data_IF_194640520527
#
_entry.id   IF_194640520527
#
_cell.length_a   1.000
_cell.length_b   1.000
_cell.length_c   1.000
_cell.angle_alpha   90.00
_cell.angle_beta   90.00
_cell.angle_gamma   90.00
#
_symmetry.space_group_name_H-M   'P 1'
#
loop_
_entity.id
_entity.type
_entity.pdbx_description
1 polymer ?
#
# COMPACT_ATOMS: atom_id res chain seq x y z
N UNK A 1 2.14 -24.78 -3.66
CA UNK A 1 2.34 -23.96 -2.11
C UNK A 1 1.30 -22.49 -2.13
N UNK A 2 0.81 -22.79 -0.99
CA UNK A 2 0.13 -21.71 -0.71
C UNK A 2 0.86 -20.44 -0.15
N UNK A 3 0.87 -19.66 -0.52
CA UNK A 3 1.71 -18.57 -0.19
C UNK A 3 1.07 -17.82 1.63
N UNK A 4 1.81 -17.67 2.17
CA UNK A 4 1.24 -17.14 4.05
C UNK A 4 0.70 -15.31 3.46
N UNK A 5 0.16 -15.08 2.21
CA UNK A 5 -0.26 -14.08 2.24
C UNK A 5 -0.77 -13.79 1.04
N UNK A 6 -1.59 -12.35 0.81
CA UNK A 6 -2.76 -12.14 -0.63
C UNK A 6 -1.80 -12.02 -1.60
N UNK A 7 -2.42 -12.47 -2.56
CA UNK A 7 -1.61 -12.99 -4.23
C UNK A 7 -2.46 -11.50 -5.22
N UNK A 8 -2.16 -10.38 -4.97
CA UNK A 8 -2.98 -8.79 -5.21
C UNK A 8 -2.29 -8.68 -7.11
N UNK A 9 -3.26 -9.16 -7.40
CA UNK A 9 -3.30 -8.81 -9.53
C UNK A 9 -2.57 -7.45 -9.89
N UNK A 10 -2.77 -6.79 -8.86
CA UNK A 10 -2.22 -5.49 -9.04
C UNK A 10 -0.88 -5.17 -8.64
N UNK A 11 -0.36 -6.68 -7.51
CA UNK A 11 1.24 -6.26 -7.40
C UNK A 11 2.15 -5.75 -7.90
N UNK A 12 2.93 -4.98 -7.93
CA UNK A 12 3.72 -4.44 -8.71
C UNK A 12 4.70 -5.86 -9.02
N UNK A 13 5.50 -6.01 -10.09
CA UNK A 13 6.27 -7.38 -10.49
C UNK A 13 7.92 -6.93 -9.60
N UNK A 14 8.63 -5.67 -9.23
CA UNK A 14 9.43 -5.78 -8.88
C UNK A 14 9.75 -5.89 -7.33
N UNK A 15 8.63 -5.70 -6.43
CA UNK A 15 8.58 -6.19 -5.58
C UNK A 15 9.31 -7.57 -5.10
N UNK A 16 10.19 -7.27 -3.90
CA UNK A 16 10.78 -8.53 -3.29
C UNK A 16 8.85 -9.66 -2.68
N UNK A 17 9.49 -10.84 -3.09
CA UNK A 17 8.74 -11.97 -2.52
C UNK A 17 8.16 -11.66 -1.13
N UNK A 18 6.79 -11.03 -0.52
CA UNK A 18 6.44 -11.16 0.65
C UNK A 18 5.40 -10.82 0.72
N UNK A 19 4.63 -10.74 2.27
CA UNK A 19 3.71 -9.85 2.69
C UNK A 19 3.75 -8.07 2.25
N UNK A 20 5.21 -7.34 2.16
CA UNK A 20 4.88 -6.22 1.92
C UNK A 20 5.10 -5.68 0.40
N UNK A 21 4.35 -4.93 -0.43
CA UNK A 21 4.39 -4.69 -1.70
C UNK A 21 3.74 -3.41 -1.37
N UNK A 22 4.10 -3.04 -3.05
CA UNK A 22 3.50 -1.69 -3.57
C UNK A 22 2.47 -2.21 -5.04
N UNK A 23 1.26 -1.26 -5.14
CA UNK A 23 0.61 -1.64 -6.62
C UNK A 23 1.42 -0.71 -7.01
N UNK A 24 0.89 -1.62 -8.48
CA UNK A 24 1.01 -0.75 -9.74
C UNK A 24 -0.12 -1.26 -11.25
N UNK A 25 0.09 -0.22 -12.35
CA UNK A 25 -0.75 -1.21 -13.68
C UNK A 25 0.07 -0.88 -14.60
N UNK A 26 -0.48 -1.64 -16.03
CA UNK A 26 -0.32 -2.09 -16.71
C UNK A 26 -0.61 -0.98 -17.58
N UNK A 27 0.43 -0.09 -18.28
CA UNK A 27 -0.36 0.88 -19.26
C UNK A 27 -0.29 0.21 -20.45
N UNK A 28 -0.89 0.05 -21.83
CA UNK A 28 -1.05 0.00 -23.47
C UNK A 28 -0.80 1.15 -23.85
N UNK A 29 0.03 1.09 -24.74
CA UNK A 29 1.44 2.66 -25.17
C UNK A 29 0.25 2.94 -26.29
N UNK A 30 -0.10 4.70 -25.43
CA UNK A 30 -0.57 5.70 -25.97
C UNK A 30 0.01 6.57 -25.19
N UNK A 31 0.33 6.55 -24.13
CA UNK A 31 0.74 7.46 -23.17
C UNK A 31 2.27 7.67 -23.05
N UNK A 32 3.08 6.61 -23.37
CA UNK A 32 4.26 6.14 -23.36
C UNK A 32 5.22 6.37 -25.11
N UNK A 33 5.67 7.73 -24.93
CA UNK A 33 6.58 7.77 -26.24
C UNK A 33 7.97 6.36 -26.41
N UNK A 34 7.40 5.56 -27.14
CA UNK A 34 7.82 4.25 -27.65
C UNK A 34 6.70 3.22 -27.56
N UNK A 35 5.41 3.37 -27.32
CA UNK A 35 4.31 2.23 -27.31
C UNK A 35 4.56 0.84 -26.73
N UNK A 36 5.51 0.76 -25.60
CA UNK A 36 5.90 -0.01 -25.11
C UNK A 36 4.68 -0.03 -24.06
N UNK A 37 4.30 -1.28 -23.52
CA UNK A 37 3.21 -2.40 -22.41
C UNK A 37 4.30 -2.44 -21.75
N UNK A 38 3.98 -1.76 -20.52
CA UNK A 38 4.64 -2.14 -18.99
C UNK A 38 4.24 -2.27 -17.93
N UNK A 39 4.46 -2.08 -16.91
CA UNK A 39 3.91 -1.96 -15.24
C UNK A 39 4.36 -0.50 -14.92
N UNK A 40 3.71 0.10 -13.99
CA UNK A 40 4.05 1.48 -13.32
C UNK A 40 3.76 0.83 -12.22
N UNK A 41 4.35 1.72 -11.32
CA UNK A 41 4.02 2.11 -9.68
C UNK A 41 2.87 2.84 -9.65
N UNK A 42 2.12 2.53 -8.76
CA UNK A 42 0.58 3.33 -8.14
C UNK A 42 1.27 4.55 -7.23
N UNK A 43 2.63 4.60 -6.43
CA UNK A 43 2.86 5.37 -5.65
C UNK A 43 4.59 6.25 -6.81
N UNK A 44 4.12 7.11 -7.21
CA UNK A 44 5.47 8.13 -7.96
C UNK A 44 5.87 9.44 -7.26
N UNK A 45 7.10 9.85 -7.54
CA UNK A 45 7.78 10.78 -7.30
C UNK A 45 7.72 11.83 -6.52
N UNK A 46 7.20 11.93 -5.43
CA UNK A 46 7.41 12.52 -3.73
C UNK A 46 8.50 12.04 -2.62
N UNK A 47 9.08 10.57 -2.86
CA UNK A 47 9.72 10.39 -1.75
C UNK A 47 9.45 9.55 -0.38
N UNK A 48 8.58 10.08 -0.13
CA UNK A 48 8.59 10.52 0.85
C UNK A 48 8.34 8.98 1.50
N UNK A 49 7.39 7.93 1.15
CA UNK A 49 7.54 6.20 1.25
C UNK A 49 9.45 6.10 1.67
N UNK A 50 9.98 6.61 0.48
CA UNK A 50 11.72 6.19 0.78
C UNK A 50 12.11 6.70 1.75
N UNK A 51 11.78 7.56 2.11
CA UNK A 51 12.65 8.22 3.58
C UNK A 51 11.80 7.27 5.03
N UNK A 52 11.08 6.85 4.48
CA UNK A 52 10.40 6.37 6.10
C UNK A 52 11.32 5.08 5.90
N UNK A 53 11.33 4.12 5.14
CA UNK A 53 11.75 2.73 5.03
C UNK A 53 13.06 2.76 3.36
N UNK A 54 14.20 3.48 3.53
CA UNK A 54 15.12 3.78 2.81
C UNK A 54 16.00 1.87 2.80
N UNK A 55 15.92 1.02 3.64
CA UNK A 55 16.73 0.38 3.61
C UNK A 55 15.67 -0.83 2.89
N UNK A 56 14.49 -0.98 2.40
CA UNK A 56 13.09 -1.53 2.05
C UNK A 56 12.72 -1.32 0.96
N UNK A 57 13.20 -0.09 0.72
CA UNK A 57 12.18 0.29 -0.85
C UNK A 57 13.30 0.59 -1.91
N UNK A 58 12.96 0.42 -2.94
CA UNK A 58 13.83 1.40 -4.09
C UNK A 58 14.34 2.85 -3.88
N UNK A 59 15.44 2.88 -3.99
CA UNK A 59 15.86 4.44 -4.30
C UNK A 59 15.30 4.67 -5.59
N UNK A 60 14.84 6.28 -5.31
CA UNK A 60 13.96 6.61 -6.44
C UNK A 60 15.51 7.99 -7.30
N UNK A 61 15.76 7.44 -8.50
CA UNK A 61 17.11 8.03 -9.41
C UNK A 61 16.65 8.37 -10.74
N UNK A 62 17.32 8.87 -11.50
CA UNK A 62 17.25 8.85 -13.12
C UNK A 62 16.53 7.57 -13.45
N UNK A 63 16.90 6.65 -13.44
CA UNK A 63 16.78 4.99 -13.95
C UNK A 63 15.83 4.31 -13.27
N UNK A 64 15.30 4.53 -12.09
CA UNK A 64 14.18 4.32 -11.16
C UNK A 64 13.36 5.32 -10.77
N UNK A 65 11.90 5.00 -11.21
CA UNK A 65 10.74 6.23 -10.94
C UNK A 65 10.16 5.17 -10.01
N UNK A 66 10.24 3.99 -10.17
CA UNK A 66 8.86 3.33 -9.40
C UNK A 66 9.31 3.19 -7.94
N UNK A 67 8.13 3.35 -7.19
CA UNK A 67 8.68 2.77 -5.55
C UNK A 67 8.03 1.08 -5.52
N UNK A 68 8.68 0.15 -4.61
CA UNK A 68 8.18 -0.94 -4.26
C UNK A 68 9.59 -1.46 -3.23
N UNK A 69 8.87 -2.45 -2.90
CA UNK A 69 9.89 -3.46 -1.75
C UNK A 69 11.08 -4.07 -2.51
N UNK A 70 12.06 -4.10 -2.50
CA UNK A 70 13.61 -4.27 -3.12
C UNK A 70 13.72 -5.75 -1.62
N UNK A 71 13.45 -5.77 -0.90
CA UNK A 71 12.90 -6.68 0.41
C UNK A 71 12.25 -6.54 1.28
N UNK A 72 11.95 -7.94 1.83
CA UNK A 72 11.06 -7.66 2.80
C UNK A 72 11.63 -7.27 4.32
N UNK A 73 11.05 -6.74 5.74
CA UNK A 73 11.32 -6.51 6.80
C UNK A 73 11.60 -7.80 7.71
N UNK A 74 12.83 -7.90 8.04
CA UNK A 74 13.25 -8.96 8.48
C UNK A 74 13.08 -8.78 10.54
N UNK A 75 13.12 -7.38 10.62
CA UNK A 75 13.16 -7.17 12.35
C UNK A 75 12.14 -5.97 13.16
N UNK A 76 12.14 -6.06 14.45
CA UNK A 76 10.66 -5.67 14.66
C UNK A 76 10.77 -3.98 14.26
N UNK A 77 12.02 -3.24 13.80
CA UNK A 77 12.06 -1.91 13.58
C UNK A 77 12.10 -2.05 12.00
N UNK A 78 12.47 -2.81 11.39
CA UNK A 78 11.85 -2.93 10.06
C UNK A 78 10.43 -2.53 9.66
N UNK A 79 9.56 -3.81 10.21
CA UNK A 79 8.36 -3.60 10.04
C UNK A 79 7.88 -2.17 11.07
N UNK A 80 8.52 -1.46 11.38
CA UNK A 80 7.65 -0.03 12.38
C UNK A 80 8.11 0.97 10.69
N UNK A 81 9.04 0.61 10.21
CA UNK A 81 9.11 1.67 9.32
C UNK A 81 8.86 1.42 7.53
N UNK A 82 7.93 0.02 7.25
CA UNK A 82 7.51 -0.44 6.30
C UNK A 82 6.03 0.07 6.59
N UNK A 83 5.34 -0.29 8.29
CA UNK A 83 4.33 0.47 8.24
C UNK A 83 4.17 1.89 7.92
N UNK A 84 5.38 2.82 8.51
CA UNK A 84 5.29 4.13 8.47
C UNK A 84 5.01 4.18 6.51
N UNK A 85 6.14 4.01 6.42
CA UNK A 85 6.24 3.97 4.81
C UNK A 85 4.76 3.93 4.05
N UNK A 86 3.87 3.00 4.46
CA UNK A 86 2.89 2.73 4.18
C UNK A 86 1.71 3.85 4.07
N UNK A 87 1.76 4.30 5.26
CA UNK A 87 0.85 5.17 6.04
C UNK A 87 1.22 6.83 5.31
N UNK A 88 2.07 6.83 5.09
CA UNK A 88 2.50 8.45 4.37
C UNK A 88 2.54 8.15 2.75
N UNK A 89 2.21 7.09 2.29
CA UNK A 89 1.95 6.78 0.77
C UNK A 89 0.29 7.65 0.66
N UNK A 90 0.22 8.53 -0.06
CA UNK A 90 -1.07 9.55 -0.19
C UNK A 90 -1.63 8.81 -1.23
N UNK A 91 -1.48 8.13 -1.97
CA UNK A 91 -2.23 7.33 -2.66
C UNK A 91 -2.41 5.60 -2.74
N UNK A 92 -2.27 5.14 -1.31
CA UNK A 92 -2.59 3.80 -0.51
C UNK A 92 -1.77 2.85 -1.66
N UNK A 93 -0.91 3.23 -2.43
CA UNK A 93 -0.14 1.93 -3.04
C UNK A 93 0.56 0.60 -2.56
N UNK A 94 1.49 1.20 -1.25
CA UNK A 94 1.60 0.40 -0.42
C UNK A 94 0.76 -0.25 0.84
N UNK A 95 0.42 -1.41 0.04
CA UNK A 95 -0.04 -2.69 0.88
C UNK A 95 0.39 -3.67 1.76
N UNK A 96 -0.01 -4.43 3.05
CA UNK A 96 0.12 -5.44 4.08
C UNK A 96 -0.98 -6.47 3.50
N UNK A 97 -0.17 -7.67 2.41
CA UNK A 97 -1.23 -8.68 2.05
C UNK A 97 -1.04 -9.86 3.34
N UNK A 98 -0.60 -9.58 4.06
CA UNK A 98 -0.13 -10.51 5.19
C UNK A 98 -1.44 -10.71 6.29
N UNK A 99 -1.54 -12.26 7.03
CA UNK A 99 -2.17 -11.97 7.99
C UNK A 99 -1.85 -11.81 9.87
N UNK A 100 -0.86 -11.25 9.64
CA UNK A 100 -0.49 -10.92 11.18
C UNK A 100 -1.77 -9.74 11.57
N UNK A 101 -2.24 -10.19 12.22
CA UNK A 101 -2.93 -9.04 13.45
C UNK A 101 -2.38 -7.43 14.33
N UNK A 102 -0.90 -7.86 14.44
CA UNK A 102 -0.08 -6.61 15.20
C UNK A 102 0.34 -6.05 14.29
N UNK A 103 0.78 -6.46 13.06
CA UNK A 103 0.70 -5.60 11.59
C UNK A 103 -0.42 -4.54 11.08
N UNK A 104 -1.51 -5.54 10.88
CA UNK A 104 -2.92 -5.09 10.50
C UNK A 104 -3.68 -3.88 11.64
N UNK A 105 -3.02 -4.30 13.03
CA UNK A 105 -3.72 -3.06 13.77
C UNK A 105 -2.57 -2.01 13.63
N UNK A 106 -1.17 -2.37 13.66
CA UNK A 106 -0.40 -1.07 13.57
C UNK A 106 -0.56 -0.25 12.12
N UNK A 107 -1.14 -0.86 10.99
CA UNK A 107 -1.70 -0.04 10.06
C UNK A 107 -3.58 0.60 10.06
N UNK A 108 -3.76 0.60 11.44
CA UNK A 108 -5.14 1.19 11.85
C UNK A 108 -6.00 0.11 11.32
N UNK A 109 -6.25 -1.10 11.14
CA UNK A 109 -7.08 -1.82 10.69
C UNK A 109 -7.63 -1.32 9.12
N UNK A 110 -6.85 -0.80 8.25
CA UNK A 110 -7.37 0.42 7.30
C UNK A 110 -7.56 -0.52 5.70
N UNK A 111 -8.51 -0.54 5.22
CA UNK A 111 -9.03 -1.56 4.23
C UNK A 111 -8.17 -1.14 3.09
N UNK A 112 -7.23 0.08 3.14
CA UNK A 112 -6.73 0.80 2.16
C UNK A 112 -5.35 0.61 2.31
N UNK A 113 -4.33 -0.18 3.47
CA UNK A 113 -3.16 -0.62 3.79
C UNK A 113 -3.30 -2.20 4.06
N UNK A 114 -4.63 -2.79 3.93
CA UNK A 114 -4.15 -3.86 4.29
C UNK A 114 -5.36 -5.04 3.44
N UNK A 115 -4.52 -5.96 2.89
CA UNK A 115 -5.76 -6.64 2.21
C UNK A 115 -6.57 -7.99 2.75
N UNK A 116 -6.38 -7.78 4.45
CA UNK A 116 -7.17 -8.43 5.42
C UNK A 116 -7.30 -7.34 6.44
N UNK A 117 -8.58 -7.49 7.03
CA UNK A 117 -8.98 -6.37 8.01
C UNK A 117 -9.59 -7.44 9.30
N UNK A 118 -9.28 -6.99 10.24
CA UNK A 118 -9.90 -7.39 11.80
C UNK A 118 -11.57 -7.08 11.65
N UNK A 119 -12.92 -8.44 11.65
CA UNK A 119 -13.74 -7.68 12.35
C UNK A 119 -14.06 -7.59 13.26
N UNK A 120 -15.21 -7.11 13.22
CA UNK A 120 -15.41 -6.59 15.32
C UNK A 120 -15.45 -8.11 16.08
N UNK A 121 -15.77 -9.26 15.37
CA UNK A 121 -15.80 -10.62 16.33
C UNK A 121 -14.32 -11.21 16.36
N UNK A 122 -13.14 -10.12 15.65
CA UNK A 122 -11.48 -10.60 16.19
C UNK A 122 -11.32 -11.99 14.85
N UNK A 123 -11.95 -11.90 13.50
CA UNK A 123 -12.10 -12.64 12.38
C UNK A 123 -11.44 -11.64 11.31
N UNK A 124 -10.32 -12.54 10.66
CA UNK A 124 -10.01 -12.12 9.30
C UNK A 124 -10.78 -12.09 8.40
N UNK A 125 -10.93 -10.59 7.76
CA UNK A 125 -11.57 -11.08 6.41
C UNK A 125 -10.67 -9.81 5.43
N UNK A 126 -10.87 -10.89 4.10
CA UNK A 126 -10.18 -10.04 2.76
C UNK A 126 -10.87 -8.71 2.40
N UNK A 127 -10.41 -7.91 2.37
CA UNK A 127 -10.98 -6.85 2.02
C UNK A 127 -10.68 -6.25 0.17
N UNK A 128 -10.24 -7.45 -0.98
CA UNK A 128 -10.27 -7.18 -1.90
C UNK A 128 -11.00 -8.48 -2.44
N UNK A 129 -11.52 -8.24 -3.87
CA UNK A 129 -11.88 -9.81 -4.49
C UNK A 129 -10.65 -10.61 -5.19
N UNK A 130 -10.91 -11.41 -6.03
CA UNK A 130 -10.42 -11.65 -6.70
C UNK A 130 -9.53 -11.29 -7.64
N UNK A 131 -9.84 -10.18 -8.32
CA UNK A 131 -9.56 -9.38 -9.28
C UNK A 131 -8.79 -8.19 -8.70
N UNK A 132 -9.01 -7.41 -7.28
CA UNK A 132 -8.22 -6.91 -6.32
C UNK A 132 -8.81 -5.59 -6.45
N UNK A 133 -10.14 -5.98 -6.58
CA UNK A 133 -11.13 -4.75 -6.46
C UNK A 133 -11.21 -4.80 -4.73
N UNK A 134 -11.51 -3.36 -3.89
CA UNK A 134 -12.11 -3.69 -3.15
C UNK A 134 -13.47 -4.00 -2.50
N UNK A 135 -13.97 -4.36 -1.70
CA UNK A 135 -15.16 -5.23 -1.51
C UNK A 135 -15.88 -4.03 -1.07
N UNK A 136 -17.55 -3.99 -1.19
CA UNK A 136 -18.18 -3.14 -0.60
C UNK A 136 -17.98 -2.45 0.76
N UNK A 137 -18.12 -3.53 1.33
CA UNK A 137 -18.13 -3.15 2.92
C UNK A 137 -16.23 -2.84 3.47
N UNK A 138 -15.33 -2.87 2.65
CA UNK A 138 -14.46 -2.30 3.05
C UNK A 138 -14.14 -0.74 2.25
N UNK A 139 -14.76 -0.27 1.19
CA UNK A 139 -14.99 0.62 1.03
C UNK A 139 -15.67 1.79 2.02
N UNK A 140 -16.62 1.11 2.38
CA UNK A 140 -17.50 1.79 3.20
C UNK A 140 -16.46 2.21 4.14
N UNK A 141 -15.88 1.40 4.85
CA UNK A 141 -14.64 1.40 6.33
C UNK A 141 -13.72 2.46 5.83
N UNK A 142 -13.58 2.59 4.46
CA UNK A 142 -12.77 3.58 4.26
C UNK A 142 -13.23 4.66 4.13
N UNK A 143 -14.63 5.12 3.60
CA UNK A 143 -15.02 6.58 3.82
C UNK A 143 -15.53 7.01 5.07
N UNK A 144 -16.15 6.24 5.59
CA UNK A 144 -16.03 6.43 7.41
C UNK A 144 -14.96 6.93 8.19
N UNK A 145 -13.25 6.11 8.03
CA UNK A 145 -12.30 6.20 8.46
C UNK A 145 -11.82 7.83 7.84
N UNK A 146 -12.03 8.21 6.79
CA UNK A 146 -11.71 9.23 6.29
C UNK A 146 -12.71 10.26 6.35
N UNK A 147 -13.98 10.09 6.40
CA UNK A 147 -14.84 10.73 7.43
C UNK A 147 -14.58 11.81 8.97
N UNK A 148 -14.24 10.42 9.43
CA UNK A 148 -14.29 11.03 10.94
C UNK A 148 -12.31 11.54 11.04
N UNK A 149 -11.38 11.03 10.15
CA UNK A 149 -10.20 11.94 10.45
C UNK A 149 -10.66 13.62 9.87
N UNK A 150 -11.62 13.89 8.78
CA UNK A 150 -11.87 15.01 8.47
C UNK A 150 -12.37 15.95 9.72
N UNK A 151 -13.30 14.84 9.66
CA UNK A 151 -13.98 15.97 11.50
C UNK A 151 -13.01 16.15 12.54
N UNK A 152 -12.27 15.39 12.99
CA UNK A 152 -11.08 15.96 14.02
C UNK A 152 -10.18 16.88 13.40
N UNK A 153 -9.91 16.50 12.31
CA UNK A 153 -8.89 17.84 11.83
C UNK A 153 -9.17 18.87 10.96
N UNK A 154 -10.63 19.24 11.26
CA UNK A 154 -11.21 20.30 10.85
C UNK A 154 -10.62 22.23 11.05
N UNK A 155 -9.73 22.33 12.09
CA UNK A 155 -9.07 22.97 12.53
C UNK A 155 -7.87 23.22 11.66
N UNK A 156 -7.09 22.46 10.84
CA UNK A 156 -6.01 22.39 9.83
C UNK A 156 -6.10 22.95 8.46
N UNK A 157 -7.22 22.82 7.74
CA UNK A 157 -7.88 23.46 6.49
C UNK A 157 -7.39 24.62 6.41
N UNK A 158 -6.92 25.61 7.28
CA UNK A 158 -6.61 26.65 7.10
C UNK A 158 -5.08 27.30 6.32
N UNK A 159 -4.58 26.25 6.35
CA UNK A 159 -3.37 26.57 6.19
C UNK A 159 -2.37 25.75 4.48
N UNK A 160 -3.45 25.19 4.00
CA UNK A 160 -2.97 24.32 2.56
C UNK A 160 -3.65 24.83 1.89
N UNK A 161 -3.99 25.96 1.26
CA UNK A 161 -4.34 26.37 -0.38
C UNK A 161 -3.37 26.94 -0.70
#
# INVERSE_FOLDING_TARGET
METGYFQNPRRFPKNAEGPFYTTGHRSCGDDLMNGKTGWFGDCLACEAPELEAPELLAVLDNENSDTYFVRQPSTQDEIDEACSAASVCCVAALRYGGRDRTIISKLGNDPGLCDYIIDDRGNLVATLDEEGNLLPFAVRLIEIQRSEWRKRNKKWYQFWL
#
